data_IF_251116735130
#
_entry.id   IF_251116735130
#
_cell.length_a   1.000
_cell.length_b   1.000
_cell.length_c   1.000
_cell.angle_alpha   90.00
_cell.angle_beta   90.00
_cell.angle_gamma   90.00
#
_symmetry.space_group_name_H-M   'P 1'
#
loop_
_entity.id
_entity.type
_entity.pdbx_description
1 polymer ?
#
# COMPACT_ATOMS: atom_id res chain seq x y z
N UNK A 1 13.07 3.94 -23.79
CA UNK A 1 12.87 4.32 -22.06
C UNK A 1 11.97 3.71 -21.57
N UNK A 2 12.18 3.28 -20.36
CA UNK A 2 11.52 2.43 -19.62
C UNK A 2 10.61 3.20 -18.65
N UNK A 3 8.94 2.46 -19.37
CA UNK A 3 7.78 3.15 -19.05
C UNK A 3 7.41 3.21 -17.19
N UNK A 4 7.11 4.42 -16.89
CA UNK A 4 6.63 4.17 -15.83
C UNK A 4 5.65 3.54 -15.01
N UNK A 5 5.93 3.06 -13.82
CA UNK A 5 5.05 1.78 -13.21
C UNK A 5 3.18 2.60 -13.47
N UNK A 6 2.89 1.32 -13.93
CA UNK A 6 0.97 1.97 -14.39
C UNK A 6 0.66 1.13 -12.85
N UNK A 7 -0.58 2.40 -12.02
CA UNK A 7 -1.48 1.60 -11.12
C UNK A 7 -2.64 1.14 -11.91
N UNK A 8 -3.04 0.84 -12.49
CA UNK A 8 -4.24 0.82 -12.97
C UNK A 8 -4.95 -0.29 -12.58
N UNK A 9 -4.42 -1.56 -12.42
CA UNK A 9 -5.07 -2.34 -11.37
C UNK A 9 -5.19 -2.40 -10.38
N UNK A 10 -4.17 -1.40 -9.79
CA UNK A 10 -4.10 -1.15 -7.93
C UNK A 10 -5.81 -0.22 -8.29
N UNK A 11 -5.68 0.85 -8.65
CA UNK A 11 -6.68 1.64 -8.64
C UNK A 11 -7.91 0.93 -8.97
N UNK A 12 -8.12 0.10 -9.88
CA UNK A 12 -9.38 -0.51 -10.18
C UNK A 12 -10.09 -1.60 -8.95
N UNK A 13 -9.17 -1.92 -8.44
CA UNK A 13 -9.20 -2.81 -7.24
C UNK A 13 -9.77 -2.18 -6.24
N UNK A 14 -9.09 -0.94 -6.09
CA UNK A 14 -9.46 0.23 -4.74
C UNK A 14 -10.79 0.77 -4.93
N UNK A 15 -11.11 1.12 -6.61
CA UNK A 15 -12.76 1.52 -6.63
C UNK A 15 -13.58 0.62 -6.80
N UNK A 16 -13.54 -0.75 -6.34
CA UNK A 16 -14.04 -1.90 -5.79
C UNK A 16 -14.28 -2.43 -4.25
N UNK A 17 -13.06 -2.49 -3.84
CA UNK A 17 -13.32 -2.37 -2.55
C UNK A 17 -13.13 -1.71 -1.29
N UNK A 18 -13.01 -0.19 -1.84
CA UNK A 18 -13.14 0.97 -0.59
C UNK A 18 -14.78 1.59 -0.98
N UNK A 19 -15.85 1.38 0.01
CA UNK A 19 -16.51 1.79 0.41
C UNK A 19 -16.55 3.46 0.43
N UNK A 20 -17.97 3.73 -0.08
CA UNK A 20 -18.21 5.47 0.19
C UNK A 20 -17.50 6.36 1.18
N UNK A 21 -17.84 5.48 2.60
CA UNK A 21 -17.48 6.48 3.66
C UNK A 21 -15.87 6.14 3.78
N UNK A 22 -15.11 5.12 2.92
CA UNK A 22 -13.43 4.69 2.67
C UNK A 22 -12.94 3.78 3.42
N UNK A 23 -14.31 2.58 4.07
CA UNK A 23 -13.34 1.59 5.02
C UNK A 23 -13.38 0.48 3.39
N UNK A 24 -12.49 -0.25 3.94
CA UNK A 24 -12.04 -1.68 2.86
C UNK A 24 -13.00 -2.21 3.32
N UNK A 25 -13.94 -2.71 2.36
CA UNK A 25 -15.19 -4.35 2.21
C UNK A 25 -13.67 -5.86 1.91
N UNK A 26 -13.55 -5.88 2.97
CA UNK A 26 -12.67 -7.37 2.66
C UNK A 26 -13.44 -8.91 2.31
N UNK A 27 -14.78 -8.94 2.51
CA UNK A 27 -15.46 -10.04 2.16
C UNK A 27 -15.24 -9.75 0.16
N UNK A 28 -15.53 -8.29 0.00
CA UNK A 28 -15.22 -7.99 -1.80
C UNK A 28 -13.71 -8.58 -2.02
N UNK A 29 -12.99 -8.27 -1.26
CA UNK A 29 -11.39 -8.14 -1.48
C UNK A 29 -11.17 -9.25 -2.10
N UNK A 30 -11.83 -10.55 -1.09
CA UNK A 30 -11.66 -12.17 -0.84
C UNK A 30 -11.83 -12.26 -2.53
N UNK A 31 -13.26 -11.84 -3.31
CA UNK A 31 -13.28 -12.34 -4.24
C UNK A 31 -12.74 -11.67 -5.10
N UNK A 32 -11.76 -10.69 -5.23
CA UNK A 32 -10.55 -10.27 -6.23
C UNK A 32 -9.32 -10.38 -5.78
N UNK A 33 -9.17 -11.92 -5.23
CA UNK A 33 -7.52 -12.21 -5.27
C UNK A 33 -6.75 -11.79 -6.08
N UNK A 34 -7.28 -12.90 -7.75
CA UNK A 34 -6.51 -12.66 -8.53
C UNK A 34 -6.15 -11.35 -9.31
N UNK A 35 -6.62 -10.40 -8.66
CA UNK A 35 -6.51 -8.58 -8.98
C UNK A 35 -5.37 -8.00 -8.19
N UNK A 36 -5.31 -8.57 -6.95
CA UNK A 36 -4.70 -8.39 -6.01
C UNK A 36 -3.19 -9.02 -6.13
N UNK A 37 -3.42 -10.21 -6.47
CA UNK A 37 -1.98 -11.12 -6.64
C UNK A 37 -1.37 -10.56 -7.86
N UNK A 38 -2.28 -9.70 -8.52
CA UNK A 38 -1.49 -9.10 -10.40
C UNK A 38 -0.85 -7.76 -9.41
N UNK A 39 -1.71 -6.98 -9.05
CA UNK A 39 -0.71 -5.67 -8.29
C UNK A 39 0.58 -6.21 -7.76
N UNK A 40 0.11 -7.01 -6.56
CA UNK A 40 1.42 -7.66 -5.81
C UNK A 40 2.99 -7.98 -6.59
N UNK A 41 2.52 -8.40 -8.04
CA UNK A 41 3.50 -9.22 -8.93
C UNK A 41 3.96 -8.07 -9.68
N UNK A 42 3.17 -7.10 -9.65
CA UNK A 42 3.69 -5.45 -10.39
C UNK A 42 4.60 -4.49 -9.61
N UNK A 43 4.15 -4.52 -8.22
CA UNK A 43 5.10 -4.18 -7.85
C UNK A 43 6.48 -4.87 -7.36
N UNK A 44 6.48 -6.15 -7.23
CA UNK A 44 7.53 -7.19 -6.72
C UNK A 44 8.51 -7.33 -7.77
N UNK A 45 7.76 -6.69 -9.04
CA UNK A 45 8.71 -6.95 -10.33
C UNK A 45 9.54 -5.47 -10.49
N UNK A 46 8.90 -4.46 -9.93
CA UNK A 46 10.50 -3.08 -10.09
C UNK A 46 9.95 -2.02 -8.79
N UNK A 47 10.81 -1.53 -8.46
CA UNK A 47 11.05 -0.66 -7.24
C UNK A 47 11.86 0.86 -7.35
N UNK A 48 11.86 1.69 -6.90
CA UNK A 48 12.60 3.01 -6.97
C UNK A 48 14.42 2.76 -7.14
N UNK A 49 14.45 1.14 -6.67
CA UNK A 49 15.72 0.78 -6.08
C UNK A 49 16.44 0.25 -7.20
N UNK A 50 15.47 -0.92 -7.58
CA UNK A 50 15.76 -1.87 -8.76
C UNK A 50 15.69 -1.06 -10.17
N UNK A 51 14.58 -0.39 -10.66
CA UNK A 51 14.86 0.52 -11.77
C UNK A 51 14.40 1.92 -11.71
N UNK A 52 15.41 2.77 -11.16
CA UNK A 52 15.42 4.18 -10.81
C UNK A 52 14.34 5.10 -11.78
N UNK A 53 14.88 4.71 -12.83
CA UNK A 53 14.34 5.11 -14.32
C UNK A 53 12.78 5.13 -14.44
N UNK A 54 11.89 4.54 -14.04
CA UNK A 54 10.79 3.92 -13.84
C UNK A 54 10.05 5.24 -12.74
N UNK A 55 11.18 5.70 -12.12
CA UNK A 55 10.64 6.57 -11.00
C UNK A 55 11.00 7.88 -10.86
N UNK A 56 10.97 8.49 -11.88
CA UNK A 56 11.93 9.82 -11.74
C UNK A 56 12.19 10.85 -10.66
N UNK A 57 10.63 11.30 -10.38
CA UNK A 57 10.53 12.37 -9.09
C UNK A 57 10.98 11.55 -7.38
N UNK A 58 10.73 12.18 -6.55
CA UNK A 58 10.80 11.75 -5.07
C UNK A 58 9.42 11.29 -5.00
N UNK A 59 8.26 12.23 -5.99
CA UNK A 59 7.10 12.01 -5.65
C UNK A 59 6.52 10.74 -5.76
N UNK A 60 7.21 9.97 -7.16
CA UNK A 60 6.91 8.95 -7.81
C UNK A 60 7.67 8.02 -6.72
N UNK A 61 8.72 8.05 -5.94
CA UNK A 61 9.26 6.92 -5.25
C UNK A 61 8.45 6.67 -4.36
N UNK A 62 8.38 8.05 -3.54
CA UNK A 62 7.08 7.69 -2.36
C UNK A 62 5.72 7.47 -3.03
N UNK A 63 5.06 7.68 -3.76
CA UNK A 63 4.30 6.96 -3.92
C UNK A 63 3.99 5.60 -4.19
N UNK A 64 5.02 4.89 -4.89
CA UNK A 64 5.49 3.54 -5.11
C UNK A 64 5.66 3.14 -3.89
N UNK A 65 5.94 2.89 -2.65
CA UNK A 65 6.06 2.95 -1.62
C UNK A 65 4.91 3.00 -0.62
N UNK A 66 3.97 4.03 -0.53
CA UNK A 66 2.63 3.95 0.07
C UNK A 66 2.08 2.92 -0.75
N UNK A 67 1.50 3.16 -1.79
CA UNK A 67 1.05 1.45 -2.85
C UNK A 67 1.34 0.54 -2.40
N UNK A 68 2.61 0.16 -2.06
CA UNK A 68 3.39 -1.25 -1.83
C UNK A 68 3.08 -1.77 -0.66
N UNK A 69 3.14 -0.27 0.57
CA UNK A 69 2.56 -1.00 2.25
C UNK A 69 1.52 -0.87 2.21
N UNK A 70 0.28 -0.74 1.07
CA UNK A 70 -0.98 -0.57 1.20
C UNK A 70 -1.70 -1.97 0.79
N UNK A 71 -0.92 -2.08 -0.45
CA UNK A 71 -1.35 -3.70 -1.44
C UNK A 71 -0.72 -4.52 -0.49
N UNK A 72 0.66 -4.57 0.26
CA UNK A 72 0.91 -6.10 0.76
C UNK A 72 0.19 -6.02 2.45
N UNK A 73 -0.40 -5.38 2.81
CA UNK A 73 -1.09 -5.15 4.03
C UNK A 73 -2.53 -5.52 3.65
N UNK A 74 -2.95 -5.44 2.62
CA UNK A 74 -4.22 -6.07 1.51
C UNK A 74 -3.88 -7.85 1.86
N UNK A 75 -2.98 -7.77 0.91
CA UNK A 75 -2.59 -9.13 0.25
C UNK A 75 -2.36 -10.04 1.86
N UNK A 76 -1.56 -9.20 2.71
CA UNK A 76 -1.75 -10.36 3.72
C UNK A 76 -2.81 -10.37 4.95
N UNK A 77 -3.49 -9.74 5.35
CA UNK A 77 -4.85 -9.92 5.40
C UNK A 77 -5.77 -10.86 4.40
N UNK A 78 -5.43 -10.79 3.01
CA UNK A 78 -6.68 -11.61 2.58
C UNK A 78 -5.48 -13.13 2.41
N UNK A 79 -4.48 -13.27 2.67
CA UNK A 79 -4.27 -14.46 2.90
C UNK A 79 -4.12 -15.44 4.23
N UNK A 80 -4.99 -14.68 5.34
CA UNK A 80 -5.16 -15.27 6.68
C UNK A 80 -6.40 -15.11 7.09
N UNK A 81 -7.39 -14.41 5.83
CA UNK A 81 -8.42 -13.91 6.10
C UNK A 81 -9.86 -15.25 6.48
N UNK A 82 -10.56 -14.93 6.84
CA UNK A 82 -11.35 -14.65 8.09
C UNK A 82 -10.38 -14.06 9.24
N UNK A 83 -9.93 -12.92 9.79
CA UNK A 83 -9.29 -12.47 11.01
C UNK A 83 -10.06 -11.42 11.72
N UNK A 84 -9.40 -12.01 12.96
CA UNK A 84 -10.41 -10.74 13.82
C UNK A 84 -9.68 -9.17 14.05
N UNK A 85 -8.01 -10.13 14.54
CA UNK A 85 -7.30 -8.26 14.49
C UNK A 85 -5.53 -8.86 13.99
N UNK A 86 -5.23 -7.98 12.90
CA UNK A 86 -3.84 -8.26 12.80
C UNK A 86 -3.06 -8.15 13.94
N UNK A 87 -3.12 -7.37 14.96
CA UNK A 87 -2.25 -7.52 15.87
C UNK A 87 -2.68 -8.94 16.87
N UNK A 88 -3.38 -9.56 16.59
CA UNK A 88 -3.55 -10.76 17.21
C UNK A 88 -2.92 -12.08 16.21
N UNK A 89 -2.42 -11.81 14.95
CA UNK A 89 -1.95 -12.21 13.74
C UNK A 89 -0.91 -12.69 14.18
N UNK A 90 -0.20 -13.89 14.18
CA UNK A 90 1.24 -14.40 14.46
C UNK A 90 1.92 -13.78 15.63
N UNK A 91 1.11 -13.61 16.92
CA UNK A 91 1.45 -12.76 18.15
C UNK A 91 2.03 -11.69 17.94
N UNK A 92 1.50 -11.01 17.03
CA UNK A 92 1.57 -9.62 17.07
C UNK A 92 2.34 -8.80 15.86
N UNK A 93 3.11 -10.21 15.60
CA UNK A 93 4.34 -10.04 14.54
C UNK A 93 4.35 -9.64 12.87
N UNK A 94 2.49 -9.74 12.59
CA UNK A 94 1.97 -9.57 10.88
C UNK A 94 2.74 -8.70 10.52
N UNK A 95 3.31 -7.35 10.92
CA UNK A 95 3.94 -6.14 10.19
C UNK A 95 5.44 -6.23 10.33
N UNK A 96 6.36 -7.13 11.24
CA UNK A 96 7.43 -7.44 11.24
C UNK A 96 8.08 -8.67 10.40
N UNK A 97 7.26 -9.93 10.63
CA UNK A 97 7.54 -11.19 10.31
C UNK A 97 7.53 -11.32 8.60
N UNK A 98 6.17 -10.81 8.04
CA UNK A 98 5.76 -11.38 6.76
C UNK A 98 6.71 -10.36 5.65
N UNK A 99 7.52 -11.19 4.84
CA UNK A 99 8.29 -10.83 3.69
C UNK A 99 7.27 -10.87 2.29
N UNK A 100 7.49 -9.27 1.76
CA UNK A 100 6.92 -9.16 0.51
C UNK A 100 7.91 -8.77 -0.46
N UNK A 101 7.78 -9.27 -1.87
CA UNK A 101 8.46 -8.89 -2.74
C UNK A 101 8.25 -7.40 -3.53
N UNK A 102 9.00 -6.37 -2.96
CA UNK A 102 9.29 -5.15 -3.71
C UNK A 102 10.83 -4.77 -4.88
N UNK A 103 10.62 -5.13 -5.71
CA UNK A 103 11.87 -4.97 -6.99
C UNK A 103 12.23 -6.01 -6.61
N UNK A 104 11.96 -7.51 -6.66
CA UNK A 104 13.04 -8.83 -6.61
C UNK A 104 13.44 -8.45 -4.96
N UNK A 105 13.29 -7.25 -3.97
CA UNK A 105 13.94 -7.18 -2.35
C UNK A 105 12.93 -7.59 -1.47
N UNK A 106 12.95 -8.12 -0.41
CA UNK A 106 12.20 -8.96 0.57
C UNK A 106 12.42 -8.02 1.78
N UNK A 107 11.09 -7.46 2.13
CA UNK A 107 11.00 -6.55 2.97
C UNK A 107 9.61 -6.10 3.55
N UNK A 108 9.41 -6.60 5.12
CA UNK A 108 8.42 -6.89 6.29
C UNK A 108 7.89 -5.14 5.92
N UNK A 109 6.61 -4.77 6.44
CA UNK A 109 5.80 -3.99 6.22
C UNK A 109 6.29 -2.87 7.32
N UNK A 110 7.04 -3.52 7.82
CA UNK A 110 7.76 -2.77 9.12
C UNK A 110 8.87 -2.46 8.75
N UNK A 111 9.55 -2.64 7.63
CA UNK A 111 10.76 -2.06 6.97
C UNK A 111 10.19 -0.67 6.16
N UNK A 112 9.32 -1.31 5.25
CA UNK A 112 8.62 0.10 4.48
C UNK A 112 8.01 1.07 5.23
N UNK A 113 7.49 1.32 6.40
CA UNK A 113 6.81 2.52 7.30
C UNK A 113 7.86 3.11 8.14
N UNK A 114 8.82 2.67 8.84
CA UNK A 114 10.13 2.76 9.52
C UNK A 114 11.08 3.64 8.92
N UNK A 115 11.62 2.56 8.18
CA UNK A 115 13.09 2.53 7.60
C UNK A 115 12.78 3.41 6.24
N UNK A 116 11.84 3.05 5.25
CA UNK A 116 11.77 3.66 4.28
C UNK A 116 11.30 4.80 4.25
N UNK A 117 9.74 4.67 4.32
CA UNK A 117 8.74 5.87 4.63
C UNK A 117 9.17 7.13 5.34
N UNK A 118 9.45 6.45 6.73
CA UNK A 118 9.82 7.47 7.80
C UNK A 118 11.34 8.28 7.88
N UNK A 119 11.98 6.75 7.18
CA UNK A 119 13.19 7.24 7.43
C UNK A 119 13.71 8.24 6.42
N UNK A 120 13.26 7.67 5.15
CA UNK A 120 13.97 8.26 3.89
C UNK A 120 13.30 9.98 3.23
N UNK A 121 11.87 9.32 3.40
CA UNK A 121 11.29 10.37 3.03
C UNK A 121 10.95 11.37 4.05
N UNK A 122 10.84 11.24 5.49
CA UNK A 122 10.93 12.44 6.47
C UNK A 122 9.25 13.15 6.81
N UNK A 123 8.28 12.35 6.00
CA UNK A 123 6.96 12.97 5.30
C UNK A 123 6.01 13.12 6.47
N UNK A 124 5.51 13.57 7.45
CA UNK A 124 4.69 13.64 8.59
C UNK A 124 3.74 12.87 8.30
N UNK A 125 3.08 13.05 7.05
CA UNK A 125 1.52 13.05 6.60
C UNK A 125 1.35 11.25 5.94
N UNK A 126 2.51 10.14 6.36
CA UNK A 126 2.63 9.23 5.83
C UNK A 126 1.91 8.33 7.29
N UNK A 127 1.58 8.79 7.92
CA UNK A 127 0.85 8.19 8.65
C UNK A 127 -0.78 8.06 8.47
N UNK A 128 -1.33 8.87 8.04
CA UNK A 128 -2.35 9.21 7.05
C UNK A 128 -2.98 8.38 5.64
N UNK A 129 -1.30 8.22 5.04
CA UNK A 129 -1.44 8.16 3.71
C UNK A 129 -1.56 5.74 4.18
N UNK A 130 -1.09 5.19 5.08
CA UNK A 130 -0.53 4.13 5.17
C UNK A 130 -1.83 3.51 5.69
N UNK A 131 -2.44 1.93 5.18
CA UNK A 131 -3.71 1.70 6.13
C UNK A 131 -2.85 0.20 6.53
N UNK A 132 -3.28 0.24 8.30
CA UNK A 132 -2.63 -0.57 8.72
C UNK A 132 -3.29 -1.58 9.13
N UNK A 133 -4.62 -2.08 8.37
CA UNK A 133 -5.76 -2.99 8.29
C UNK A 133 -6.45 -2.92 9.36
N UNK A 134 -6.79 -1.76 10.14
CA UNK A 134 -7.85 -1.24 10.69
C UNK A 134 -9.27 -0.57 9.92
N UNK A 135 -10.08 -0.72 10.25
CA UNK A 135 -11.08 -0.20 9.59
C UNK A 135 -11.56 0.98 9.70
N UNK A 136 -10.78 2.40 10.36
CA UNK A 136 -10.44 3.32 10.36
C UNK A 136 -11.06 3.87 8.90
N UNK A 137 -11.55 4.80 8.52
CA UNK A 137 -11.54 4.63 6.96
C UNK A 137 -10.30 5.78 6.48
N UNK A 138 -9.74 5.81 5.71
CA UNK A 138 -8.43 6.67 5.44
C UNK A 138 -8.61 8.22 5.45
N UNK A 139 -9.98 8.16 4.55
CA UNK A 139 -10.67 9.93 5.08
C UNK A 139 -10.83 10.62 6.18
N UNK A 140 -11.16 9.58 7.25
CA UNK A 140 -11.59 10.43 8.28
C UNK A 140 -10.00 10.92 9.87
N UNK A 141 -8.75 10.29 9.05
CA UNK A 141 -7.73 10.29 9.37
C UNK A 141 -7.21 11.81 9.68
N UNK A 142 -7.98 13.20 9.53
CA UNK A 142 -7.35 14.66 9.63
C UNK A 142 -7.14 15.00 8.32
N UNK A 143 -6.71 14.18 7.15
CA UNK A 143 -6.90 14.37 5.83
C UNK A 143 -7.73 15.63 5.40
N UNK A 144 -7.72 17.27 5.52
CA UNK A 144 -8.25 18.09 5.16
C UNK A 144 -7.65 18.20 3.15
N UNK A 145 -8.84 18.63 2.20
CA UNK A 145 -8.57 18.77 1.01
C UNK A 145 -7.37 19.43 0.54
N UNK A 146 -6.70 20.15 1.85
CA UNK A 146 -5.54 21.46 1.87
C UNK A 146 -4.47 20.75 2.14
N UNK A 147 -4.43 19.49 2.85
CA UNK A 147 -3.00 18.90 3.13
C UNK A 147 -2.83 17.31 2.39
N UNK A 148 -3.28 17.25 1.19
CA UNK A 148 -3.47 15.89 0.61
C UNK A 148 -1.80 16.44 -0.08
N UNK A 149 -0.75 15.04 -0.01
CA UNK A 149 0.19 15.21 -1.13
C UNK A 149 -0.53 15.31 -2.41
N UNK A 150 -0.26 16.03 -3.45
CA UNK A 150 -1.12 15.80 -4.81
C UNK A 150 -0.37 14.84 -5.75
N UNK A 151 0.56 14.34 -5.44
CA UNK A 151 0.87 12.30 -6.25
C UNK A 151 0.15 11.42 -5.41
N UNK A 152 0.36 11.65 -4.18
CA UNK A 152 -0.35 10.34 -3.39
C UNK A 152 -1.99 10.47 -3.23
N UNK A 153 -2.62 11.30 -3.29
CA UNK A 153 -4.00 11.71 -4.05
C UNK A 153 -4.18 11.06 -5.30
N UNK A 154 -3.76 10.79 -6.24
CA UNK A 154 -3.83 10.69 -7.42
C UNK A 154 -3.79 9.09 -7.67
N UNK A 155 -2.71 8.62 -6.80
CA UNK A 155 -2.46 7.20 -6.88
C UNK A 155 -2.98 6.41 -5.85
N UNK A 156 -3.52 6.73 -4.67
CA UNK A 156 -4.59 6.22 -3.70
C UNK A 156 -6.05 6.42 -4.25
N UNK A 157 -6.38 7.33 -4.92
CA UNK A 157 -7.71 7.76 -4.77
C UNK A 157 -7.99 8.04 -6.38
N UNK A 158 -9.28 7.16 -7.03
CA UNK A 158 -9.22 8.14 -8.28
C UNK A 158 -10.47 8.83 -7.74
#
# INVERSE_FOLDING_TARGET
MPEPLRYDAWSALLADIVTPEGKVDYARLAEHRGLLERVVAELGAASPESAPACFPSEEDRLAYWLNAYNAFTLHAIIAEYPITSVWKTRDGQFFQRRRHLAGGRAVSLDDIEHEILRGTFGEPRIHFAINCGSNVPWRSRGMSSANRPVSVSTVFWP
#
